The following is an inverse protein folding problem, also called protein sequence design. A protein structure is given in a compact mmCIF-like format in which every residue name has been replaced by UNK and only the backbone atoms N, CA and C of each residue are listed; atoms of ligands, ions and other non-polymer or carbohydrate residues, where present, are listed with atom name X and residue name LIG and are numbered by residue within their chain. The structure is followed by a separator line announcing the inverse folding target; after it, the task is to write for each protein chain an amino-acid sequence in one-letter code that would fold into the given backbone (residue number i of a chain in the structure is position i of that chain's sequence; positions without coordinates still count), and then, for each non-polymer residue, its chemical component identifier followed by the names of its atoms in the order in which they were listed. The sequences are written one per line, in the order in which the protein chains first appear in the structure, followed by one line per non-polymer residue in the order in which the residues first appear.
data_IF_948170075335
#
_entry.id   IF_948170075335
#
_cell.length_a   1.000
_cell.length_b   1.000
_cell.length_c   1.000
_cell.angle_alpha   90.00
_cell.angle_beta   90.00
_cell.angle_gamma   90.00
#
_symmetry.space_group_name_H-M   'P 1'
#
loop_
_entity.id
_entity.type
_entity.pdbx_description
1 polymer ?
#
# COMPACT_ATOMS: atom_id res chain seq x y z
N UNK A 1 32.29 -42.71 -7.25
CA UNK A 1 32.69 -41.18 -6.99
C UNK A 1 31.74 -40.31 -8.26
N UNK A 2 30.28 -40.18 -8.20
CA UNK A 2 29.23 -39.44 -8.28
C UNK A 2 28.35 -39.74 -8.04
N UNK A 3 28.12 -38.29 -7.40
CA UNK A 3 26.90 -37.73 -7.02
C UNK A 3 27.17 -35.71 -6.62
N UNK A 4 27.82 -34.78 -7.55
CA UNK A 4 28.50 -33.65 -7.38
C UNK A 4 27.48 -32.99 -8.35
N UNK A 5 26.96 -33.53 -9.44
CA UNK A 5 26.35 -33.21 -10.59
C UNK A 5 25.15 -33.41 -10.79
N UNK A 6 24.32 -33.92 -9.98
CA UNK A 6 22.79 -33.85 -9.80
C UNK A 6 22.33 -32.53 -8.97
N UNK A 7 22.85 -32.14 -7.98
CA UNK A 7 22.82 -31.35 -7.10
C UNK A 7 22.29 -30.30 -7.73
N UNK A 8 23.46 -29.64 -8.96
CA UNK A 8 23.10 -28.38 -9.14
C UNK A 8 22.25 -28.32 -10.81
N UNK A 9 22.08 -29.78 -11.38
CA UNK A 9 21.16 -29.91 -12.54
C UNK A 9 19.32 -29.91 -12.01
N UNK A 10 19.21 -30.37 -10.96
CA UNK A 10 18.21 -30.39 -9.85
C UNK A 10 17.58 -28.52 -9.14
N UNK A 11 18.78 -28.43 -9.00
CA UNK A 11 18.54 -26.45 -8.35
C UNK A 11 18.03 -25.86 -9.35
N UNK A 12 19.03 -25.93 -10.56
CA UNK A 12 18.51 -25.10 -11.85
C UNK A 12 16.93 -25.58 -12.13
N UNK A 13 16.79 -26.64 -12.45
CA UNK A 13 15.40 -27.35 -12.92
C UNK A 13 14.62 -26.81 -11.92
N UNK A 14 14.26 -26.68 -10.98
CA UNK A 14 13.96 -26.35 -9.77
C UNK A 14 13.45 -24.73 -9.83
N UNK A 15 14.30 -23.99 -10.13
CA UNK A 15 14.10 -22.38 -10.19
C UNK A 15 13.43 -22.14 -11.46
N UNK A 16 13.59 -23.18 -12.47
CA UNK A 16 13.23 -22.28 -14.01
C UNK A 16 11.80 -22.38 -13.85
N UNK A 17 10.58 -22.84 -13.42
CA UNK A 17 9.33 -22.52 -13.43
C UNK A 17 9.17 -21.35 -13.19
N UNK A 18 9.74 -20.57 -11.94
CA UNK A 18 9.66 -19.68 -11.34
C UNK A 18 10.28 -18.73 -12.05
N UNK A 19 11.05 -18.39 -12.36
CA UNK A 19 11.67 -17.65 -13.65
C UNK A 19 11.15 -17.79 -14.85
N UNK A 20 10.41 -18.52 -15.39
CA UNK A 20 9.69 -18.28 -16.65
C UNK A 20 8.24 -17.87 -16.50
N UNK A 21 7.83 -17.69 -14.87
CA UNK A 21 6.79 -16.99 -14.40
C UNK A 21 7.33 -15.63 -14.54
N UNK A 22 8.60 -15.00 -13.65
CA UNK A 22 8.60 -14.18 -13.26
C UNK A 22 8.93 -13.39 -14.93
N UNK A 23 9.59 -14.44 -15.80
CA UNK A 23 9.91 -13.43 -16.76
C UNK A 23 8.27 -13.30 -17.85
N UNK A 24 7.36 -13.94 -18.11
CA UNK A 24 6.30 -14.18 -18.50
C UNK A 24 5.50 -13.18 -18.15
N UNK A 25 5.58 -12.94 -16.53
CA UNK A 25 4.31 -12.09 -16.15
C UNK A 25 4.50 -10.65 -15.09
N UNK A 26 6.37 -10.64 -15.19
CA UNK A 26 6.60 -9.46 -14.63
C UNK A 26 7.71 -8.86 -15.51
N UNK A 27 8.78 -9.41 -16.28
CA UNK A 27 9.05 -8.44 -17.34
C UNK A 27 8.58 -8.08 -18.83
N UNK A 28 7.93 -9.24 -19.29
CA UNK A 28 7.45 -9.26 -20.46
C UNK A 28 6.31 -8.38 -20.50
N UNK A 29 5.53 -7.94 -19.77
CA UNK A 29 4.55 -6.79 -19.91
C UNK A 29 4.87 -5.71 -19.33
N UNK A 30 6.29 -5.82 -18.49
CA UNK A 30 7.27 -4.19 -18.17
C UNK A 30 7.62 -3.68 -19.35
N UNK A 31 8.50 -4.59 -20.04
CA UNK A 31 8.80 -4.39 -21.29
C UNK A 31 7.93 -3.95 -22.44
N UNK A 32 6.87 -4.59 -22.76
CA UNK A 32 5.63 -4.42 -23.01
C UNK A 32 4.83 -3.11 -23.29
N UNK A 33 4.80 -2.38 -21.72
CA UNK A 33 4.27 -1.18 -21.03
C UNK A 33 5.50 -0.28 -21.76
N UNK A 34 7.07 -0.39 -21.60
CA UNK A 34 7.65 0.60 -22.08
C UNK A 34 7.44 1.09 -23.76
N UNK A 35 7.39 -0.48 -24.32
CA UNK A 35 6.89 -0.06 -25.88
C UNK A 35 6.18 0.46 -26.31
N UNK A 36 4.79 0.39 -25.84
CA UNK A 36 3.96 1.05 -25.91
C UNK A 36 3.80 2.54 -25.37
N UNK A 37 4.35 2.86 -24.20
CA UNK A 37 4.50 4.26 -23.86
C UNK A 37 5.69 5.02 -24.42
N UNK A 38 5.91 4.58 -25.40
CA UNK A 38 6.93 5.68 -26.65
C UNK A 38 6.48 5.57 -28.02
N UNK A 39 4.87 5.99 -28.76
CA UNK A 39 5.01 5.85 -30.12
C UNK A 39 5.53 6.71 -30.91
N UNK A 40 6.23 7.88 -30.38
CA UNK A 40 6.40 8.70 -31.58
C UNK A 40 7.35 9.70 -31.15
N UNK A 41 8.48 9.21 -29.70
CA UNK A 41 9.61 10.41 -29.47
C UNK A 41 10.43 9.86 -28.72
N UNK A 42 10.71 8.23 -27.80
CA UNK A 42 11.30 7.73 -27.78
C UNK A 42 11.52 7.83 -26.05
N UNK A 43 12.97 8.17 -25.36
CA UNK A 43 13.28 8.96 -24.19
C UNK A 43 12.67 10.51 -24.30
N UNK A 44 12.04 11.21 -25.22
CA UNK A 44 11.75 12.29 -24.86
C UNK A 44 9.94 12.58 -24.25
N UNK A 45 9.54 11.50 -23.92
CA UNK A 45 8.26 10.83 -23.27
C UNK A 45 8.47 10.68 -21.86
N UNK A 46 9.89 10.63 -21.68
CA UNK A 46 10.02 10.47 -19.94
C UNK A 46 10.26 11.73 -19.55
N UNK A 47 11.12 12.18 -20.31
CA UNK A 47 11.61 14.19 -20.47
C UNK A 47 10.94 14.90 -19.60
N UNK A 48 9.34 15.19 -20.59
CA UNK A 48 8.47 15.47 -20.63
C UNK A 48 7.61 15.10 -19.12
N UNK A 49 7.95 14.47 -18.51
CA UNK A 49 7.41 13.91 -16.97
C UNK A 49 8.39 14.74 -15.91
N UNK A 50 9.17 15.25 -16.16
CA UNK A 50 10.41 16.19 -15.10
C UNK A 50 9.91 17.79 -15.58
N UNK A 51 9.14 17.89 -16.34
CA UNK A 51 8.41 19.56 -16.90
C UNK A 51 7.65 19.53 -16.12
N UNK A 52 6.72 18.49 -15.61
CA UNK A 52 5.20 18.50 -14.55
C UNK A 52 5.78 19.20 -13.45
N UNK A 53 5.19 20.45 -13.56
CA UNK A 53 5.03 21.11 -12.27
C UNK A 53 5.23 20.73 -10.81
N UNK A 54 4.43 19.63 -10.98
CA UNK A 54 3.47 18.77 -9.77
C UNK A 54 4.65 17.67 -9.36
N UNK A 55 5.46 17.18 -10.07
CA UNK A 55 6.38 15.77 -9.76
C UNK A 55 7.17 16.31 -8.42
N UNK A 56 8.04 17.19 -8.71
CA UNK A 56 8.13 17.51 -6.84
C UNK A 56 7.35 17.21 -5.85
N UNK A 57 6.40 17.90 -5.70
CA UNK A 57 5.52 18.06 -5.00
C UNK A 57 4.39 15.92 -4.84
N UNK A 58 4.42 15.57 -5.40
CA UNK A 58 3.92 13.86 -5.80
C UNK A 58 5.04 13.22 -5.28
N UNK A 59 6.39 13.63 -5.54
CA UNK A 59 7.33 12.27 -4.89
C UNK A 59 7.87 12.73 -3.55
N UNK A 60 7.83 13.81 -2.91
CA UNK A 60 7.89 14.71 -1.71
C UNK A 60 6.59 14.09 -0.85
N UNK A 61 5.10 14.26 -1.05
CA UNK A 61 4.05 12.93 -0.74
C UNK A 61 4.34 11.88 -0.33
N UNK A 62 4.28 10.93 -1.92
CA UNK A 62 4.93 9.70 -1.87
C UNK A 62 6.09 9.11 -0.88
N UNK A 63 7.27 10.38 -1.17
CA UNK A 63 7.98 9.39 0.44
C UNK A 63 8.12 9.95 1.63
N UNK A 64 7.41 10.89 1.73
CA UNK A 64 6.74 11.08 3.23
C UNK A 64 5.91 10.14 3.75
N UNK A 65 4.91 10.15 2.59
CA UNK A 65 3.70 9.03 3.31
C UNK A 65 4.17 7.51 3.66
N UNK A 66 5.08 7.19 2.52
CA UNK A 66 5.40 5.57 2.36
C UNK A 66 6.45 5.50 3.64
N UNK A 67 7.59 6.07 3.72
CA UNK A 67 8.51 6.22 5.26
C UNK A 67 8.07 6.33 6.48
N UNK A 68 7.07 7.38 6.25
CA UNK A 68 6.09 7.55 7.30
C UNK A 68 5.22 6.51 8.13
N UNK A 69 4.75 6.00 6.72
CA UNK A 69 3.73 4.70 7.17
C UNK A 69 4.67 3.43 7.42
N UNK A 70 5.44 3.11 6.74
CA UNK A 70 6.45 1.90 7.28
C UNK A 70 7.23 2.02 7.80
N UNK A 71 7.82 2.75 8.79
CA UNK A 71 8.09 3.92 9.79
C UNK A 71 6.88 3.55 11.37
N UNK A 72 6.35 3.77 11.19
CA UNK A 72 5.07 3.85 12.33
C UNK A 72 4.51 2.59 12.26
N UNK A 73 4.06 1.71 11.34
CA UNK A 73 3.72 0.31 10.88
C UNK A 73 4.99 -0.82 11.72
N UNK A 74 6.43 -0.06 11.50
CA UNK A 74 7.32 -0.92 11.94
C UNK A 74 7.33 -0.80 13.44
N UNK A 75 7.74 0.45 14.13
CA UNK A 75 7.20 0.48 15.08
C UNK A 75 6.33 0.37 16.32
N UNK A 76 5.35 0.19 15.52
CA UNK A 76 4.25 -0.30 16.29
C UNK A 76 3.90 -1.41 16.72
N UNK A 77 4.09 -2.25 15.01
CA UNK A 77 4.31 -3.82 15.02
C UNK A 77 5.45 -4.39 16.14
N UNK A 78 6.70 -3.70 16.46
CA UNK A 78 7.74 -4.03 17.09
C UNK A 78 6.85 -3.86 18.72
N UNK A 79 6.76 -2.65 19.04
CA UNK A 79 5.84 -2.75 20.37
C UNK A 79 4.63 -3.56 20.90
N UNK A 80 3.40 -4.36 19.90
CA UNK A 80 2.66 -5.04 20.27
C UNK A 80 3.23 -6.49 19.83
N UNK A 81 4.71 -6.58 18.97
CA UNK A 81 5.15 -7.82 19.43
C UNK A 81 5.90 -7.92 20.40
N UNK A 82 6.73 -6.99 21.02
CA UNK A 82 7.32 -7.11 22.21
C UNK A 82 6.36 -7.25 23.82
N UNK A 83 5.25 -7.05 23.43
CA UNK A 83 4.02 -6.96 24.48
C UNK A 83 3.50 -8.39 24.32
N UNK A 84 3.44 -8.99 23.51
CA UNK A 84 2.43 -10.04 23.18
C UNK A 84 3.41 -11.46 23.36
N UNK A 85 4.79 -11.18 23.37
CA UNK A 85 5.79 -12.27 23.88
C UNK A 85 6.07 -12.19 25.34
N UNK A 86 5.77 -10.82 25.71
CA UNK A 86 5.64 -10.71 26.91
C UNK A 86 4.69 -11.12 28.22
N UNK A 87 3.72 -11.86 27.52
CA UNK A 87 2.65 -12.38 28.11
C UNK A 87 2.67 -13.71 28.74
N UNK A 88 2.78 -14.10 29.92
CA UNK A 88 3.10 -15.82 30.39
C UNK A 88 2.18 -16.64 29.77
N UNK A 89 0.67 -16.42 29.95
CA UNK A 89 -0.05 -17.31 29.30
C UNK A 89 -1.36 -16.01 28.20
N UNK A 90 -1.36 -16.08 27.29
CA UNK A 90 -2.42 -16.01 26.18
C UNK A 90 -1.67 -15.07 25.35
N UNK A 91 -0.51 -15.18 25.21
CA UNK A 91 1.01 -14.85 23.64
C UNK A 91 -0.04 -15.13 22.67
N UNK A 92 -0.25 -16.49 22.33
CA UNK A 92 -1.44 -16.73 21.45
C UNK A 92 -2.47 -16.13 21.20
N UNK A 93 -3.13 -15.87 21.70
CA UNK A 93 -4.83 -14.81 21.50
C UNK A 93 -4.28 -13.55 21.53
N UNK A 94 -2.85 -12.46 21.75
CA UNK A 94 -2.84 -11.10 21.94
C UNK A 94 -1.88 -11.33 20.27
N UNK A 95 -1.08 -12.17 19.79
CA UNK A 95 -0.76 -12.37 18.69
C UNK A 95 -2.05 -12.41 17.69
N UNK A 96 -2.80 -13.00 17.30
CA UNK A 96 -3.93 -13.16 16.77
C UNK A 96 -5.19 -12.23 16.58
N UNK A 97 -5.20 -11.22 17.78
CA UNK A 97 -5.66 -10.16 17.85
C UNK A 97 -5.23 -9.05 16.89
N UNK A 98 -3.90 -8.77 16.88
CA UNK A 98 -2.73 -7.75 16.17
C UNK A 98 -2.67 -8.22 14.91
N UNK A 99 -2.49 -9.36 14.38
CA UNK A 99 -2.83 -9.97 12.97
C UNK A 99 -4.23 -9.69 12.45
N UNK A 100 -5.31 -9.63 12.90
CA UNK A 100 -6.69 -10.22 12.75
C UNK A 100 -6.94 -9.01 11.70
N UNK A 101 -6.41 -7.35 11.85
CA UNK A 101 -6.46 -6.30 10.99
C UNK A 101 -5.81 -6.66 9.60
N UNK A 102 -4.89 -7.56 9.20
CA UNK A 102 -4.35 -7.42 8.29
C UNK A 102 -4.80 -8.08 7.58
N UNK A 103 -5.54 -9.21 7.94
CA UNK A 103 -6.63 -10.15 7.41
C UNK A 103 -7.96 -8.98 6.38
N UNK A 104 -8.02 -7.96 6.97
CA UNK A 104 -9.48 -7.37 6.18
C UNK A 104 -8.87 -6.81 4.51
N UNK A 105 -9.70 -7.16 4.01
CA UNK A 105 -9.00 -6.55 1.99
C UNK A 105 -9.51 -5.04 1.98
N UNK A 106 -8.36 -4.65 1.53
CA UNK A 106 -8.23 -3.38 0.97
C UNK A 106 -9.49 -2.46 0.86
N UNK A 107 -10.44 -3.26 -0.33
CA UNK A 107 -11.76 -2.70 -0.58
C UNK A 107 -12.75 -2.56 0.57
N UNK A 108 -12.64 -3.43 1.90
CA UNK A 108 -13.68 -3.52 2.60
C UNK A 108 -13.15 -2.28 3.70
N UNK A 109 -11.94 -2.37 3.75
CA UNK A 109 -10.71 -0.95 4.84
C UNK A 109 -11.38 0.43 4.18
N UNK A 110 -11.23 0.61 2.84
CA UNK A 110 -11.44 1.82 2.55
C UNK A 110 -12.87 2.13 2.44
N UNK A 111 -13.98 1.42 2.56
CA UNK A 111 -15.22 1.28 2.90
C UNK A 111 -15.50 2.11 4.74
N UNK A 112 -14.75 1.33 5.37
CA UNK A 112 -14.53 1.28 6.72
C UNK A 112 -14.20 2.91 7.08
N UNK A 113 -13.55 3.65 6.47
CA UNK A 113 -12.94 4.80 6.02
C UNK A 113 -13.83 5.76 5.49
N UNK A 114 -14.46 5.27 4.67
CA UNK A 114 -15.34 6.28 4.26
C UNK A 114 -16.65 6.34 4.67
N UNK A 115 -17.27 5.33 6.04
CA UNK A 115 -17.68 5.20 6.71
C UNK A 115 -17.61 6.14 7.86
N UNK A 116 -16.50 6.08 8.46
CA UNK A 116 -15.88 6.81 9.66
C UNK A 116 -15.77 8.37 9.23
N UNK A 117 -15.25 8.70 7.60
CA UNK A 117 -15.00 10.17 7.77
C UNK A 117 -16.57 11.00 7.00
N UNK A 118 -17.32 9.85 7.11
CA UNK A 118 -18.56 10.58 6.60
C UNK A 118 -19.05 11.66 7.15
N UNK A 119 -19.43 12.91 6.39
CA UNK A 119 -19.45 14.06 6.87
C UNK A 119 -20.71 14.17 7.80
N UNK A 120 -22.13 13.26 7.53
CA UNK A 120 -23.63 13.49 8.29
C UNK A 120 -23.42 12.37 9.28
N UNK A 121 -22.87 11.30 9.03
CA UNK A 121 -23.54 10.26 10.16
C UNK A 121 -22.24 9.28 10.73
N UNK A 122 -20.72 9.78 10.06
CA UNK A 122 -19.56 9.54 10.51
C UNK A 122 -19.45 9.53 11.84
N UNK A 123 -18.81 8.55 12.58
CA UNK A 123 -18.69 8.45 13.74
C UNK A 123 -17.08 9.87 13.87
N UNK A 124 -16.55 10.01 13.07
CA UNK A 124 -15.33 10.92 13.28
C UNK A 124 -16.38 12.37 13.83
N UNK A 125 -17.37 12.65 12.92
CA UNK A 125 -17.94 14.27 12.79
C UNK A 125 -18.86 14.05 14.61
N UNK A 126 -19.41 13.28 14.80
CA UNK A 126 -19.70 13.03 16.21
C UNK A 126 -18.99 13.15 17.38
N UNK A 127 -17.44 12.26 17.04
CA UNK A 127 -16.82 13.01 18.29
C UNK A 127 -15.72 14.18 17.97
N UNK A 128 -15.31 14.54 16.95
CA UNK A 128 -15.80 16.04 16.66
C UNK A 128 -16.30 17.51 16.85
N UNK A 129 -18.05 16.85 17.22
CA UNK A 129 -18.87 17.73 17.92
C UNK A 129 -19.03 17.87 19.37
N UNK A 130 -18.58 16.65 19.68
CA UNK A 130 -18.35 16.08 21.22
C UNK A 130 -16.99 17.66 21.94
N UNK A 131 -16.12 17.35 21.16
CA UNK A 131 -14.53 18.25 21.46
C UNK A 131 -14.97 19.33 20.79
N UNK A 132 -15.98 20.15 20.83
CA UNK A 132 -16.54 21.44 20.53
C UNK A 132 -16.19 22.14 18.86
N UNK A 133 -15.95 20.95 17.92
CA UNK A 133 -15.89 20.96 16.91
C UNK A 133 -17.09 21.32 16.06
N UNK A 134 -17.51 22.75 15.49
CA UNK A 134 -18.56 22.80 15.21
C UNK A 134 -19.04 22.71 13.69
N UNK A 135 -19.96 21.79 13.59
CA UNK A 135 -20.12 20.90 12.27
C UNK A 135 -20.13 21.83 11.02
N UNK A 136 -19.41 23.24 10.78
CA UNK A 136 -19.66 24.10 10.03
C UNK A 136 -19.57 23.98 8.63
N UNK A 137 -18.74 23.10 8.18
CA UNK A 137 -18.56 22.96 6.19
C UNK A 137 -18.63 21.79 5.74
N UNK A 138 -18.33 20.75 6.27
CA UNK A 138 -18.42 19.16 5.46
C UNK A 138 -19.80 19.38 4.70
N UNK A 139 -21.04 19.26 5.26
CA UNK A 139 -21.74 19.42 4.51
C UNK A 139 -22.26 20.01 3.30
N UNK A 140 -21.60 20.69 2.37
CA UNK A 140 -21.81 21.15 1.80
C UNK A 140 -21.81 20.30 -0.07
N UNK A 141 -23.17 19.98 -0.55
CA UNK A 141 -23.28 19.47 -1.43
C UNK A 141 -22.66 20.14 -2.82
N UNK A 142 -21.60 19.14 -3.45
CA UNK A 142 -20.77 19.70 -4.33
C UNK A 142 -22.49 19.91 -5.80
N UNK A 143 -23.17 20.64 -5.58
CA UNK A 143 -24.15 20.88 -6.37
C UNK A 143 -25.23 22.27 -5.82
N UNK A 144 -24.71 23.45 -6.26
CA UNK A 144 -25.37 24.46 -6.41
C UNK A 144 -24.27 25.75 -7.36
N UNK A 145 -23.76 25.55 -7.95
CA UNK A 145 -23.48 26.63 -9.10
C UNK A 145 -24.38 26.15 -10.41
N UNK A 146 -25.03 26.70 -10.62
CA UNK A 146 -25.90 27.53 -11.79
C UNK A 146 -24.84 27.87 -12.86
N UNK A 147 -25.24 26.90 -13.92
CA UNK A 147 -25.05 26.97 -15.26
C UNK A 147 -24.62 25.76 -16.19
#
# INVERSE_FOLDING_TARGET
MSGASYSKLTGRLLYMPALVYLAAFGVFPLLLSIYYSSPSSGLSSYVALFEFPQLPIVIRNTLIFSFGTAGFATLLGLLLAVFADSLPRGSRLASILVYLPFTVPFTASALIWTTIYDPIYGPANYFASMMGATQTQLARPAQSTDI
#
